data_IF_212636034059
#
_entry.id   IF_212636034059
#
_cell.length_a   1.000
_cell.length_b   1.000
_cell.length_c   1.000
_cell.angle_alpha   90.00
_cell.angle_beta   90.00
_cell.angle_gamma   90.00
#
_symmetry.space_group_name_H-M   'P 1'
#
loop_
_entity.id
_entity.type
_entity.pdbx_description
1 polymer ?
#
# COMPACT_ATOMS: atom_id res chain seq x y z
N UNK A 1 9.67 -13.31 26.23
CA UNK A 1 9.08 -12.64 25.27
C UNK A 1 7.82 -13.38 23.82
N UNK A 2 6.88 -13.25 24.31
CA UNK A 2 6.14 -13.93 22.94
C UNK A 2 5.85 -13.04 21.76
N UNK A 3 6.36 -13.80 20.72
CA UNK A 3 6.44 -13.10 19.35
C UNK A 3 4.82 -12.51 18.77
N UNK A 4 5.04 -11.87 18.51
CA UNK A 4 3.69 -11.46 17.98
C UNK A 4 2.99 -12.21 17.33
N UNK A 5 3.64 -13.36 16.63
CA UNK A 5 3.26 -14.41 15.81
C UNK A 5 2.46 -15.17 17.02
N UNK A 6 2.96 -15.59 17.88
CA UNK A 6 2.52 -16.61 18.81
C UNK A 6 1.44 -16.18 19.53
N UNK A 7 0.82 -14.65 19.88
CA UNK A 7 -0.04 -14.16 20.05
C UNK A 7 -1.35 -14.19 19.12
N UNK A 8 -0.96 -14.24 18.06
CA UNK A 8 -1.87 -14.17 16.88
C UNK A 8 -2.34 -15.60 16.62
N UNK A 9 -1.60 -16.85 16.34
CA UNK A 9 -1.38 -18.23 16.93
C UNK A 9 -2.08 -18.73 17.85
N UNK A 10 -2.19 -17.99 18.87
CA UNK A 10 -2.89 -18.71 20.74
C UNK A 10 -3.99 -17.72 20.36
N UNK A 11 -4.58 -16.98 19.83
CA UNK A 11 -5.73 -15.96 19.90
C UNK A 11 -6.71 -16.07 19.42
N UNK A 12 -6.44 -16.65 17.70
CA UNK A 12 -6.91 -15.72 16.72
C UNK A 12 -7.44 -16.60 15.48
N UNK A 13 -6.35 -17.96 15.27
CA UNK A 13 -6.35 -19.12 14.48
C UNK A 13 -5.36 -20.01 14.52
N UNK A 14 -5.62 -21.60 14.61
CA UNK A 14 -4.79 -22.28 14.75
C UNK A 14 -4.34 -22.69 13.43
N UNK A 15 -2.69 -22.78 13.66
CA UNK A 15 -2.63 -23.59 12.10
C UNK A 15 -0.73 -22.87 12.00
N UNK A 16 0.19 -23.38 11.00
CA UNK A 16 1.69 -23.14 10.81
C UNK A 16 1.63 -21.91 9.95
N UNK A 17 -0.01 -21.50 9.35
CA UNK A 17 -0.19 -20.58 8.36
C UNK A 17 0.43 -19.27 9.57
N UNK A 18 0.73 -19.03 10.66
CA UNK A 18 0.82 -17.91 11.49
C UNK A 18 2.63 -17.94 11.66
N UNK A 19 2.95 -18.70 11.45
CA UNK A 19 5.02 -18.52 11.55
C UNK A 19 5.33 -18.06 10.64
N UNK A 20 4.63 -18.51 9.51
CA UNK A 20 4.87 -17.47 8.38
C UNK A 20 3.93 -16.07 8.13
N UNK A 21 2.79 -16.03 8.83
CA UNK A 21 2.30 -14.47 9.12
C UNK A 21 3.79 -13.31 9.51
N UNK A 22 4.68 -13.98 10.70
CA UNK A 22 5.44 -13.18 11.03
C UNK A 22 6.70 -12.78 10.73
N UNK A 23 7.59 -14.11 9.58
CA UNK A 23 8.28 -13.74 9.20
C UNK A 23 8.19 -13.18 8.24
N UNK A 24 6.91 -12.96 7.19
CA UNK A 24 7.04 -12.03 5.77
C UNK A 24 6.46 -10.68 6.61
N UNK A 25 6.35 -9.98 7.50
CA UNK A 25 6.01 -9.21 7.97
C UNK A 25 7.64 -8.21 7.84
N UNK A 26 8.29 -8.52 7.98
CA UNK A 26 9.60 -7.79 8.06
C UNK A 26 10.36 -8.37 6.71
N UNK A 27 10.03 -9.08 5.71
CA UNK A 27 10.81 -9.56 4.62
C UNK A 27 10.04 -9.27 3.16
N UNK A 28 11.11 -8.64 2.30
CA UNK A 28 10.12 -8.37 0.70
C UNK A 28 9.74 -9.29 0.19
N UNK A 29 8.45 -9.17 -0.69
CA UNK A 29 8.04 -10.41 -1.42
C UNK A 29 9.01 -11.20 -2.04
N UNK A 30 10.10 -11.39 -2.58
CA UNK A 30 11.15 -12.15 -2.78
C UNK A 30 11.50 -13.03 -1.39
N UNK A 31 11.75 -11.86 -0.33
CA UNK A 31 12.81 -12.94 1.16
C UNK A 31 11.49 -13.64 1.90
N UNK A 32 10.61 -13.23 1.57
CA UNK A 32 9.32 -14.21 2.91
C UNK A 32 9.12 -15.13 1.98
N UNK A 33 9.31 -14.98 0.44
CA UNK A 33 9.59 -16.51 -0.49
C UNK A 33 9.91 -17.36 -0.23
N UNK A 34 11.61 -16.72 0.41
CA UNK A 34 12.67 -18.21 0.72
C UNK A 34 12.26 -18.74 1.91
N UNK A 35 11.62 -18.11 3.13
CA UNK A 35 11.25 -18.59 4.13
C UNK A 35 10.16 -19.96 3.56
N UNK A 36 9.26 -19.52 3.06
CA UNK A 36 7.92 -20.13 2.82
C UNK A 36 8.36 -21.41 1.98
N UNK A 37 9.51 -21.04 0.98
CA UNK A 37 10.07 -21.60 -0.28
C UNK A 37 9.58 -23.68 0.35
N UNK A 38 10.56 -24.39 1.40
CA UNK A 38 10.15 -25.30 1.53
C UNK A 38 8.49 -25.80 2.32
N UNK A 39 7.96 -25.17 2.31
CA UNK A 39 6.52 -25.46 2.68
C UNK A 39 5.67 -25.24 1.55
N UNK A 40 6.05 -24.53 0.56
CA UNK A 40 5.08 -24.05 -0.83
C UNK A 40 4.35 -25.55 -1.25
N UNK A 41 5.10 -26.52 -1.26
CA UNK A 41 5.02 -28.03 -1.91
C UNK A 41 3.59 -28.86 -1.02
N UNK A 42 3.61 -28.35 0.39
CA UNK A 42 3.00 -29.08 1.41
C UNK A 42 1.78 -28.39 1.77
N UNK A 43 1.78 -27.34 1.38
CA UNK A 43 1.08 -26.42 2.10
C UNK A 43 -1.01 -26.63 1.05
N UNK A 44 -1.92 -26.46 1.63
CA UNK A 44 -3.28 -26.11 1.06
C UNK A 44 -3.62 -25.09 0.48
N UNK A 45 -4.64 -25.09 -0.46
CA UNK A 45 -4.82 -24.42 -1.20
C UNK A 45 -5.36 -22.82 -0.46
N UNK A 46 -5.91 -23.00 0.80
CA UNK A 46 -6.32 -22.35 1.53
C UNK A 46 -5.07 -21.23 2.40
N UNK A 47 -3.78 -22.15 2.83
CA UNK A 47 -3.04 -21.53 3.19
C UNK A 47 -2.12 -20.76 1.89
N UNK A 48 -1.83 -21.17 0.70
CA UNK A 48 -1.65 -20.31 -0.22
C UNK A 48 -1.95 -18.92 -0.59
N UNK A 49 -3.62 -19.51 -0.78
CA UNK A 49 -4.03 -17.60 -0.54
C UNK A 49 -4.01 -17.20 0.76
N UNK A 50 -3.89 -17.24 2.16
CA UNK A 50 -3.56 -16.78 2.79
C UNK A 50 -2.04 -16.10 2.33
N UNK A 51 -1.10 -16.67 2.38
CA UNK A 51 0.27 -16.19 2.24
C UNK A 51 0.56 -15.10 1.42
N UNK A 52 -0.63 -15.27 0.19
CA UNK A 52 -0.70 -14.33 -0.61
C UNK A 52 -1.33 -12.99 -0.27
N UNK A 53 -2.30 -13.26 -0.14
CA UNK A 53 -2.97 -12.12 0.79
C UNK A 53 -2.32 -11.47 1.89
N UNK A 54 -1.89 -11.93 2.41
CA UNK A 54 -1.48 -11.45 3.82
C UNK A 54 0.16 -10.39 3.17
N UNK A 55 1.13 -10.84 1.92
CA UNK A 55 1.90 -10.22 0.95
C UNK A 55 1.80 -9.32 0.44
N UNK A 56 -0.02 -8.96 -0.30
CA UNK A 56 -0.01 -8.25 -0.82
C UNK A 56 -0.67 -6.90 0.41
N UNK A 57 -1.48 -7.41 1.63
CA UNK A 57 -1.83 -6.38 2.84
C UNK A 57 -0.50 -5.48 3.58
N UNK A 58 0.26 -6.28 3.31
CA UNK A 58 0.94 -5.62 4.20
C UNK A 58 2.68 -4.93 3.27
N UNK A 59 3.22 -4.08 4.00
CA UNK A 59 4.47 -3.40 3.56
C UNK A 59 5.61 -4.27 3.76
N UNK A 60 6.55 -4.12 2.65
CA UNK A 60 8.17 -4.41 3.01
C UNK A 60 8.63 -3.28 4.11
N UNK A 61 9.59 -3.79 5.35
CA UNK A 61 10.19 -3.27 5.89
C UNK A 61 11.76 -2.30 5.05
N UNK A 62 12.18 -2.86 3.97
CA UNK A 62 12.62 -2.04 3.27
C UNK A 62 12.59 -1.01 2.28
N UNK A 63 11.13 -0.57 2.42
CA UNK A 63 10.44 0.73 1.52
C UNK A 63 10.32 1.67 2.09
N UNK A 64 9.61 1.02 3.43
CA UNK A 64 9.49 2.11 4.05
C UNK A 64 10.43 3.35 5.12
N UNK A 65 11.71 2.83 4.87
CA UNK A 65 12.51 3.65 4.92
C UNK A 65 12.47 4.84 3.80
N UNK A 66 12.26 4.43 2.45
CA UNK A 66 12.12 5.31 1.38
C UNK A 66 10.72 6.21 1.55
N UNK A 67 9.67 5.76 2.31
CA UNK A 67 8.61 6.58 1.83
C UNK A 67 8.64 7.44 3.03
N UNK A 68 8.95 7.41 4.48
CA UNK A 68 9.54 8.27 5.50
C UNK A 68 10.86 8.99 4.49
N UNK A 69 11.20 9.12 4.13
CA UNK A 69 12.32 10.19 3.39
C UNK A 69 11.19 11.00 2.11
N UNK A 70 10.64 10.40 2.09
CA UNK A 70 9.07 11.08 0.52
C UNK A 70 8.12 12.14 1.97
N UNK A 71 8.28 12.10 3.24
CA UNK A 71 7.55 12.84 4.11
C UNK A 71 6.44 12.36 5.12
N UNK A 72 6.38 10.87 4.82
CA UNK A 72 5.02 10.19 4.91
C UNK A 72 5.81 9.85 6.53
N UNK A 73 4.64 10.27 7.69
CA UNK A 73 4.77 10.20 8.71
C UNK A 73 4.72 8.64 9.29
N UNK A 74 6.10 8.39 9.79
CA UNK A 74 6.51 7.16 10.24
C UNK A 74 5.59 5.91 11.16
N UNK A 75 5.01 7.03 12.12
CA UNK A 75 4.06 5.99 13.17
C UNK A 75 2.97 5.77 12.43
N UNK A 76 1.71 6.20 11.51
CA UNK A 76 1.10 5.90 10.69
C UNK A 76 1.58 4.67 9.59
N UNK A 77 2.84 4.20 8.87
CA UNK A 77 3.30 3.65 8.24
C UNK A 77 3.77 2.26 9.21
N UNK A 78 4.14 2.33 10.36
CA UNK A 78 4.23 1.02 11.05
C UNK A 78 2.91 0.76 12.01
N UNK A 79 2.38 1.21 12.03
CA UNK A 79 0.90 1.28 12.67
C UNK A 79 0.15 0.35 11.52
N UNK A 80 -0.45 0.67 10.38
CA UNK A 80 -0.70 0.52 9.06
C UNK A 80 -0.13 -0.68 8.70
N UNK A 81 0.98 -1.41 8.95
CA UNK A 81 1.59 -2.33 8.44
C UNK A 81 1.48 -3.50 9.63
N UNK A 82 1.23 -3.22 10.90
CA UNK A 82 0.91 -3.74 11.93
C UNK A 82 -0.55 -4.12 12.06
N UNK A 83 -1.52 -3.59 11.40
CA UNK A 83 -2.70 -3.76 11.47
C UNK A 83 -3.65 -4.86 10.58
N UNK A 84 -3.11 -4.28 8.84
CA UNK A 84 -3.20 -4.78 7.88
C UNK A 84 -2.61 -6.59 8.15
N UNK A 85 -1.74 -6.81 8.78
CA UNK A 85 -1.56 -8.44 8.74
C UNK A 85 -2.61 -9.20 9.47
N UNK A 86 -3.42 -9.15 10.52
CA UNK A 86 -4.66 -9.76 11.01
C UNK A 86 -5.59 -9.48 10.24
N UNK A 87 -5.60 -7.72 9.47
CA UNK A 87 -6.77 -7.53 8.29
C UNK A 87 -6.91 -8.95 7.16
N UNK A 88 -5.82 -8.61 6.46
CA UNK A 88 -5.56 -9.87 5.69
C UNK A 88 -5.72 -11.23 5.58
N UNK A 89 -5.49 -11.68 6.77
CA UNK A 89 -5.77 -12.87 7.42
C UNK A 89 -7.07 -13.08 7.77
N UNK A 90 -7.64 -11.86 8.24
CA UNK A 90 -9.41 -12.17 8.28
C UNK A 90 -10.04 -11.84 7.57
N UNK A 91 -9.73 -11.26 6.36
CA UNK A 91 -10.19 -11.62 5.09
C UNK A 91 -9.87 -13.15 4.26
N UNK A 92 -8.53 -13.27 4.48
CA UNK A 92 -7.62 -14.62 4.04
C UNK A 92 -9.01 -15.52 3.93
N UNK A 93 -9.42 -15.95 4.94
CA UNK A 93 -10.25 -17.34 5.82
C UNK A 93 -11.40 -16.91 5.63
N UNK A 94 -11.91 -15.88 5.97
CA UNK A 94 -12.91 -15.15 5.10
C UNK A 94 -13.59 -15.92 3.86
N UNK A 95 -12.82 -15.04 2.97
CA UNK A 95 -12.80 -15.10 1.70
C UNK A 95 -12.57 -17.03 0.81
N UNK A 96 -11.40 -17.43 1.68
CA UNK A 96 -10.56 -18.77 1.20
C UNK A 96 -10.43 -19.80 2.78
N UNK A 97 -11.83 -20.65 3.24
CA UNK A 97 -12.13 -21.23 4.50
C UNK A 97 -10.83 -22.49 4.07
N UNK A 98 -10.58 -22.75 5.38
CA UNK A 98 -9.76 -24.13 5.66
C UNK A 98 -10.68 -25.27 5.71
N UNK A 99 -9.94 -25.95 5.02
CA UNK A 99 -11.26 -27.34 4.73
C UNK A 99 -10.78 -28.16 6.23
N UNK A 100 -11.52 -28.91 7.05
CA UNK A 100 -11.78 -29.57 8.21
C UNK A 100 -10.55 -30.77 8.18
N UNK A 101 -9.90 -31.18 7.25
CA UNK A 101 -8.81 -32.23 7.02
C UNK A 101 -7.47 -31.42 6.78
N UNK A 102 -7.77 -30.17 6.37
CA UNK A 102 -6.44 -29.65 6.77
C UNK A 102 -6.07 -29.33 8.14
N UNK A 103 -6.96 -28.74 9.01
CA UNK A 103 -6.78 -28.57 10.37
C UNK A 103 -6.16 -29.51 11.28
N UNK A 104 -6.42 -30.86 11.10
CA UNK A 104 -5.75 -31.96 11.26
C UNK A 104 -4.18 -32.38 11.25
N UNK A 105 -3.97 -31.28 10.35
CA UNK A 105 -2.50 -31.65 9.43
C UNK A 105 -1.91 -31.10 9.85
N UNK A 106 -1.70 -30.37 11.41
CA UNK A 106 -0.53 -29.41 11.97
C UNK A 106 0.98 -29.91 12.38
N UNK A 107 1.24 -30.03 11.29
CA UNK A 107 2.47 -31.10 11.42
C UNK A 107 3.78 -30.03 12.00
N UNK A 108 4.45 -29.44 12.86
CA UNK A 108 5.18 -28.31 12.67
C UNK A 108 6.29 -29.29 12.23
N UNK A 109 6.55 -27.99 10.87
CA UNK A 109 7.62 -27.97 10.27
C UNK A 109 8.58 -27.37 10.52
N UNK A 110 9.88 -28.17 10.79
CA UNK A 110 11.70 -27.57 11.43
C UNK A 110 11.54 -26.28 10.39
N UNK A 111 11.75 -25.02 10.16
CA UNK A 111 12.16 -24.11 10.21
C UNK A 111 14.04 -24.86 9.83
N UNK A 112 14.37 -24.46 8.13
CA UNK A 112 15.99 -24.50 8.09
C UNK A 112 16.48 -23.63 8.54
N UNK A 113 18.01 -24.45 8.69
CA UNK A 113 18.56 -23.47 10.07
C UNK A 113 19.46 -22.34 9.01
N UNK A 114 19.86 -21.08 10.40
CA UNK A 114 20.22 -20.30 9.53
C UNK A 114 21.74 -20.60 8.55
N UNK A 115 21.82 -20.00 7.36
CA UNK A 115 22.61 -20.43 6.94
C UNK A 115 23.98 -19.51 7.15
N UNK A 116 23.82 -18.29 7.58
CA UNK A 116 24.71 -17.46 7.79
C UNK A 116 25.68 -17.82 9.26
N UNK A 117 27.27 -17.90 9.37
CA UNK A 117 27.48 -18.44 10.45
C UNK A 117 28.32 -16.93 11.46
N UNK A 118 28.18 -15.91 10.94
CA UNK A 118 27.83 -14.70 11.70
C UNK A 118 27.47 -13.70 11.57
N UNK A 119 27.49 -12.62 11.93
CA UNK A 119 26.87 -11.47 12.02
C UNK A 119 27.10 -10.34 10.98
N UNK A 120 28.63 -10.47 10.20
CA UNK A 120 29.31 -9.85 9.19
C UNK A 120 29.07 -10.67 8.00
N UNK A 121 28.56 -11.80 7.85
CA UNK A 121 28.07 -12.20 6.85
C UNK A 121 26.77 -12.16 6.57
N UNK A 122 25.62 -12.17 7.54
CA UNK A 122 24.83 -11.86 7.45
C UNK A 122 24.37 -10.26 7.07
N UNK A 123 24.66 -9.32 7.41
CA UNK A 123 25.08 -8.16 6.51
C UNK A 123 25.15 -8.16 5.47
N UNK A 124 26.22 -8.63 5.02
CA UNK A 124 26.78 -8.81 3.58
C UNK A 124 25.79 -9.44 2.73
N UNK A 125 25.33 -10.59 3.05
CA UNK A 125 24.38 -11.11 2.64
C UNK A 125 23.10 -10.56 2.44
N UNK A 126 22.55 -9.83 3.27
CA UNK A 126 21.33 -8.91 3.50
C UNK A 126 21.93 -7.95 2.44
N UNK A 127 22.96 -7.35 1.96
CA UNK A 127 23.42 -6.15 1.68
C UNK A 127 22.83 -6.49 -0.04
N UNK A 128 23.57 -7.57 -0.41
CA UNK A 128 23.80 -7.79 -1.52
C UNK A 128 22.61 -8.71 -2.58
N UNK A 129 21.75 -9.40 -0.97
CA UNK A 129 20.11 -9.53 -1.86
C UNK A 129 19.52 -8.17 -2.25
N UNK A 130 19.79 -7.19 -1.34
CA UNK A 130 19.35 -5.70 -1.88
C UNK A 130 19.14 -5.00 -2.84
N UNK A 131 20.66 -5.74 -3.39
CA UNK A 131 20.59 -4.99 -4.91
C UNK A 131 19.94 -5.43 -5.81
N UNK A 132 19.44 -7.01 -6.50
CA UNK A 132 18.41 -7.34 -7.15
C UNK A 132 17.14 -6.63 -6.68
N UNK A 133 16.71 -6.42 -5.75
CA UNK A 133 15.22 -5.98 -4.94
C UNK A 133 14.98 -4.65 -5.68
N UNK A 134 16.06 -3.84 -4.96
CA UNK A 134 16.28 -2.30 -5.71
C UNK A 134 16.58 -2.21 -7.12
N UNK A 135 17.05 -3.01 -8.11
CA UNK A 135 17.50 -3.27 -9.20
C UNK A 135 16.37 -2.78 -9.81
N UNK A 136 15.04 -4.34 -9.30
CA UNK A 136 13.41 -4.34 -10.05
C UNK A 136 12.72 -3.11 -9.69
N UNK A 137 13.26 -2.66 -8.40
CA UNK A 137 12.03 -1.66 -8.33
C UNK A 137 12.52 -0.37 -8.94
N UNK A 138 13.53 -0.04 -9.07
CA UNK A 138 13.93 1.10 -9.86
C UNK A 138 13.35 1.26 -11.23
N UNK A 139 13.50 0.01 -11.94
CA UNK A 139 13.03 -0.50 -13.32
C UNK A 139 11.54 -0.49 -13.31
N UNK A 140 10.93 -0.89 -12.52
CA UNK A 140 9.60 -1.10 -12.95
C UNK A 140 8.80 0.40 -12.79
N UNK A 141 9.55 1.27 -11.39
CA UNK A 141 8.84 2.80 -11.29
C UNK A 141 9.22 3.49 -12.76
N UNK A 142 10.29 3.29 -13.59
CA UNK A 142 10.26 3.91 -14.45
C UNK A 142 9.57 3.39 -15.69
N UNK A 143 9.20 1.98 -15.97
CA UNK A 143 8.16 1.63 -16.34
C UNK A 143 6.99 2.05 -16.55
N UNK A 144 6.54 2.72 -15.36
CA UNK A 144 5.24 2.64 -14.93
C UNK A 144 5.09 4.11 -15.38
N UNK A 145 5.78 4.92 -14.95
CA UNK A 145 6.03 6.36 -15.39
C UNK A 145 6.07 6.51 -16.69
N UNK A 146 6.76 5.98 -17.41
CA UNK A 146 6.22 5.77 -19.18
C UNK A 146 4.91 5.20 -19.61
N UNK A 147 4.66 4.54 -19.16
CA UNK A 147 3.26 3.70 -18.83
C UNK A 147 2.06 4.62 -18.95
N UNK A 148 2.25 5.63 -17.65
CA UNK A 148 0.85 6.44 -17.15
C UNK A 148 1.22 7.56 -17.99
N UNK A 149 2.08 7.91 -18.59
CA UNK A 149 2.75 9.38 -19.27
C UNK A 149 2.17 9.36 -20.28
N UNK A 150 2.30 8.25 -20.86
CA UNK A 150 1.68 7.13 -22.59
C UNK A 150 -0.02 6.86 -22.28
N UNK A 151 -0.48 6.64 -20.99
CA UNK A 151 -1.73 6.43 -21.25
C UNK A 151 -2.63 8.10 -20.92
N UNK A 152 -1.62 9.00 -20.32
CA UNK A 152 -2.04 10.48 -20.36
C UNK A 152 -2.19 10.53 -21.52
N UNK A 153 -1.42 11.02 -22.60
CA UNK A 153 -1.13 11.11 -23.84
C UNK A 153 -1.92 10.35 -24.75
N UNK A 154 -2.39 9.42 -24.13
CA UNK A 154 -3.50 8.27 -25.06
C UNK A 154 -4.88 8.92 -25.05
N UNK A 155 -5.43 9.28 -23.74
CA UNK A 155 -6.53 9.56 -23.17
C UNK A 155 -6.79 10.86 -23.90
N UNK A 156 -5.59 11.69 -23.50
CA UNK A 156 -5.60 13.29 -24.25
C UNK A 156 -6.13 13.55 -25.70
N UNK A 157 -5.23 12.40 -26.22
CA UNK A 157 -5.53 11.99 -27.95
C UNK A 157 -7.35 11.84 -28.09
N UNK A 158 -7.53 11.19 -27.19
CA UNK A 158 -8.91 10.55 -27.69
C UNK A 158 -9.94 11.10 -27.13
N UNK A 159 -9.82 11.72 -25.78
CA UNK A 159 -10.99 12.92 -25.45
C UNK A 159 -10.48 14.11 -26.61
N UNK A 160 -9.81 14.88 -27.08
CA UNK A 160 -9.84 15.61 -27.87
C UNK A 160 -10.57 14.98 -29.53
N UNK A 161 -10.71 13.59 -29.73
CA UNK A 161 -11.95 13.38 -31.03
C UNK A 161 -13.53 13.37 -30.26
N UNK A 162 -13.56 13.38 -28.89
CA UNK A 162 -15.31 13.13 -28.84
C UNK A 162 -15.35 14.66 -28.25
N UNK A 163 -14.52 15.43 -28.61
CA UNK A 163 -14.53 17.07 -28.21
C UNK A 163 -14.98 18.02 -27.06
N UNK A 164 -14.21 16.89 -26.32
CA UNK A 164 -13.93 16.80 -24.75
C UNK A 164 -12.62 17.89 -24.77
N UNK A 165 -12.67 18.81 -24.85
CA UNK A 165 -11.41 20.19 -24.93
C UNK A 165 -10.82 20.37 -24.25
N UNK A 166 -10.43 19.34 -22.99
CA UNK A 166 -10.38 19.62 -21.78
C UNK A 166 -9.06 18.77 -21.96
N UNK A 167 -7.83 19.68 -21.69
CA UNK A 167 -6.21 19.46 -21.52
C UNK A 167 -6.38 18.23 -20.47
N UNK A 168 -6.99 17.91 -19.38
CA UNK A 168 -6.84 17.53 -18.03
C UNK A 168 -7.77 16.18 -17.76
N UNK A 169 -8.22 15.76 -19.10
CA UNK A 169 -8.90 14.26 -18.68
C UNK A 169 -7.52 12.88 -18.13
N UNK A 170 -7.14 13.14 -17.41
CA UNK A 170 -5.80 12.39 -17.28
C UNK A 170 -6.60 10.98 -16.59
N UNK A 171 -5.31 10.19 -16.39
CA UNK A 171 -5.51 8.67 -15.96
C UNK A 171 -5.52 8.93 -14.66
N UNK A 172 -4.99 9.75 -13.97
CA UNK A 172 -5.10 10.19 -12.32
C UNK A 172 -7.00 10.88 -12.31
N UNK A 173 -7.44 11.47 -12.78
CA UNK A 173 -8.35 11.73 -12.80
C UNK A 173 -9.94 10.53 -12.72
N UNK A 174 -9.30 9.74 -14.08
CA UNK A 174 -10.29 8.72 -13.97
C UNK A 174 -10.41 7.89 -12.66
N UNK A 175 -8.98 7.81 -12.57
CA UNK A 175 -9.18 6.89 -11.00
C UNK A 175 -9.75 7.46 -9.79
N UNK A 176 -9.51 8.71 -9.90
CA UNK A 176 -10.19 9.74 -8.79
C UNK A 176 -11.65 9.45 -9.02
N UNK A 177 -12.50 8.91 -10.18
CA UNK A 177 -13.69 9.00 -10.67
C UNK A 177 -14.28 7.88 -10.09
N UNK A 178 -13.58 6.43 -10.20
CA UNK A 178 -13.50 5.17 -10.48
C UNK A 178 -13.44 4.95 -8.94
N UNK A 179 -12.24 5.29 -8.33
CA UNK A 179 -12.18 5.06 -6.46
C UNK A 179 -12.76 5.84 -5.71
N UNK A 180 -13.60 6.87 -6.05
CA UNK A 180 -14.15 8.04 -5.20
C UNK A 180 -15.12 7.16 -4.67
N UNK A 181 -16.10 5.79 -4.61
CA UNK A 181 -17.01 5.87 -3.55
C UNK A 181 -16.25 4.51 -2.46
N UNK A 182 -15.07 4.39 -2.72
CA UNK A 182 -14.54 2.91 -1.79
C UNK A 182 -13.95 4.09 -0.96
N UNK A 183 -13.05 5.43 -1.20
CA UNK A 183 -12.55 6.68 -0.75
C UNK A 183 -13.56 6.70 0.44
N UNK A 184 -14.57 7.42 0.10
CA UNK A 184 -15.69 7.84 0.84
C UNK A 184 -16.13 7.21 1.78
N UNK A 185 -16.40 6.09 1.43
CA UNK A 185 -16.28 4.69 2.45
C UNK A 185 -15.64 4.63 3.30
N UNK A 186 -14.42 4.80 3.32
CA UNK A 186 -13.09 4.64 4.20
C UNK A 186 -13.82 5.84 5.21
N UNK A 187 -14.63 6.73 5.16
CA UNK A 187 -15.13 7.95 5.64
C UNK A 187 -13.93 9.39 5.57
N UNK A 188 -13.32 9.51 4.56
CA UNK A 188 -12.83 10.41 4.05
C UNK A 188 -14.01 11.65 3.44
N UNK A 189 -13.76 12.85 3.79
CA UNK A 189 -14.88 13.95 3.39
C UNK A 189 -14.91 14.24 1.93
N UNK A 190 -16.35 14.63 1.78
CA UNK A 190 -16.68 15.04 -0.04
C UNK A 190 -15.41 15.79 -0.73
N UNK A 191 -15.06 16.52 0.11
CA UNK A 191 -13.94 17.45 -0.66
C UNK A 191 -12.60 16.86 -1.17
N UNK A 192 -12.36 16.07 -0.05
CA UNK A 192 -10.66 15.41 -0.21
C UNK A 192 -10.83 14.06 -0.76
N UNK A 193 -12.09 13.06 -1.27
CA UNK A 193 -12.28 12.01 -1.62
C UNK A 193 -11.63 12.29 -2.91
N UNK A 194 -11.79 13.03 -3.97
CA UNK A 194 -10.96 13.22 -5.22
C UNK A 194 -9.93 12.73 -5.47
N UNK A 195 -8.75 13.60 -4.51
CA UNK A 195 -7.64 13.75 -4.23
C UNK A 195 -6.98 12.20 -3.74
N UNK A 196 -7.87 11.64 -2.90
CA UNK A 196 -6.91 10.13 -2.13
C UNK A 196 -7.53 9.53 -2.98
N UNK A 197 -8.90 9.50 -4.15
CA UNK A 197 -8.50 8.37 -4.75
C UNK A 197 -8.13 8.35 -5.83
N UNK A 198 -7.59 9.52 -6.44
CA UNK A 198 -6.20 9.88 -7.17
C UNK A 198 -5.61 8.69 -6.47
N UNK A 199 -4.83 8.77 -5.64
CA UNK A 199 -3.84 8.05 -4.89
C UNK A 199 -4.30 6.49 -4.60
N UNK A 200 -5.37 6.41 -4.05
CA UNK A 200 -6.08 5.07 -4.13
C UNK A 200 -5.56 4.13 -5.74
N UNK A 201 -5.74 4.94 -6.89
CA UNK A 201 -5.94 4.20 -7.71
C UNK A 201 -5.04 4.25 -8.69
N UNK A 202 -3.74 4.95 -8.57
CA UNK A 202 -2.51 5.13 -8.80
C UNK A 202 -1.62 3.55 -7.63
N UNK A 203 -1.87 3.81 -6.89
CA UNK A 203 -1.46 2.95 -5.83
C UNK A 203 -2.00 1.57 -6.20
N UNK A 204 -3.17 1.03 -6.75
CA UNK A 204 -3.63 -0.17 -7.19
C UNK A 204 -3.02 -0.41 -8.26
N UNK A 205 -3.12 0.25 -9.78
CA UNK A 205 -3.11 0.02 -10.99
C UNK A 205 -1.19 0.15 -11.46
N UNK A 206 -0.42 1.06 -10.44
CA UNK A 206 0.83 1.31 -10.96
C UNK A 206 1.70 0.58 -9.25
N UNK A 207 2.10 1.72 -8.63
CA UNK A 207 2.48 1.38 -7.46
C UNK A 207 2.13 1.91 -6.08
N UNK A 208 2.43 1.39 -5.01
CA UNK A 208 2.19 2.27 -3.65
C UNK A 208 3.37 3.55 -3.53
N UNK A 209 4.82 3.13 -4.15
CA UNK A 209 5.77 4.08 -3.92
C UNK A 209 5.59 5.25 -4.53
N UNK A 210 4.84 5.28 -5.96
CA UNK A 210 4.36 6.87 -6.71
C UNK A 210 3.01 7.82 -6.06
N UNK A 211 2.03 7.04 -5.36
CA UNK A 211 1.41 7.12 -4.78
C UNK A 211 1.83 7.78 -2.94
N UNK A 212 2.32 7.37 -2.72
CA UNK A 212 3.30 7.69 -1.16
C UNK A 212 3.62 9.28 -1.48
N UNK A 213 4.85 9.20 -2.53
CA UNK A 213 5.16 10.06 -2.62
C UNK A 213 4.38 11.47 -2.78
N UNK A 214 3.26 11.15 -3.78
CA UNK A 214 1.81 12.38 -3.85
C UNK A 214 1.67 12.68 -1.98
N UNK A 215 1.27 11.76 -1.41
CA UNK A 215 0.97 11.79 -0.15
C UNK A 215 1.95 12.38 1.37
N UNK A 216 3.32 12.38 0.74
CA UNK A 216 4.62 13.19 1.12
C UNK A 216 4.73 14.39 0.90
N UNK A 217 3.89 14.97 -0.42
CA UNK A 217 4.22 16.09 -0.61
C UNK A 217 3.17 16.77 0.09
N UNK A 218 1.85 16.02 0.21
CA UNK A 218 0.84 16.68 0.86
C UNK A 218 1.12 16.78 2.12
N UNK A 219 1.69 16.06 2.80
CA UNK A 219 1.80 16.33 4.43
C UNK A 219 2.81 17.04 4.29
N UNK A 220 3.92 17.04 4.25
CA UNK A 220 5.06 18.38 3.65
C UNK A 220 3.97 19.82 3.57
N UNK A 221 3.37 19.98 2.89
CA UNK A 221 2.64 21.13 2.69
C UNK A 221 1.31 21.52 3.53
N UNK A 222 0.85 20.36 4.22
CA UNK A 222 0.55 20.70 5.67
C UNK A 222 0.84 21.30 6.50
N UNK A 223 1.95 21.07 6.59
CA UNK A 223 2.82 20.87 8.26
C UNK A 223 3.82 22.10 7.76
N UNK A 224 3.85 22.98 6.23
CA UNK A 224 4.60 24.05 6.39
C UNK A 224 3.24 25.14 6.56
N UNK A 225 2.31 24.86 5.90
CA UNK A 225 0.96 26.00 6.71
C UNK A 225 0.70 25.75 7.68
N UNK A 226 0.85 24.61 8.42
CA UNK A 226 0.99 25.23 10.19
C UNK A 226 1.38 25.73 10.80
N UNK A 227 2.43 25.97 9.86
CA UNK A 227 4.09 26.49 10.99
C UNK A 227 4.02 28.13 10.36
N UNK A 228 3.55 28.24 9.22
CA UNK A 228 2.92 29.43 8.46
C UNK A 228 2.11 30.08 9.42
N UNK A 229 0.82 29.32 9.45
CA UNK A 229 -0.10 29.82 10.78
C UNK A 229 0.25 29.89 11.94
N UNK A 230 0.48 29.69 12.40
CA UNK A 230 1.35 29.47 14.10
C UNK A 230 1.94 30.94 14.16
N UNK A 231 2.98 31.43 13.13
CA UNK A 231 3.66 32.57 12.85
C UNK A 231 2.55 33.64 12.16
N UNK A 232 0.94 33.46 13.14
CA UNK A 232 0.15 34.39 11.67
C UNK A 232 0.24 35.13 10.60
N UNK A 233 0.68 33.88 9.74
CA UNK A 233 0.66 34.12 8.27
C UNK A 233 -0.74 33.95 7.57
N UNK A 234 -0.75 34.43 6.47
CA UNK A 234 -2.58 34.45 5.89
C UNK A 234 -1.76 33.66 4.05
N UNK A 235 -2.79 32.99 3.65
CA UNK A 235 -2.85 32.59 2.82
C UNK A 235 -4.22 32.81 1.97
N UNK A 236 -3.40 32.21 0.82
CA UNK A 236 -4.44 32.73 -0.59
C UNK A 236 -4.54 31.35 -1.40
N UNK A 237 -5.73 30.62 -2.26
CA UNK A 237 -5.74 29.97 -2.86
C UNK A 237 -5.56 30.34 -4.12
N UNK A 238 -5.10 29.67 -5.04
CA UNK A 238 -4.40 29.94 -6.78
C UNK A 238 -6.02 29.12 -7.44
N UNK A 239 -6.01 29.54 -8.49
CA UNK A 239 -7.22 29.32 -9.79
C UNK A 239 -6.86 27.51 -9.82
N UNK A 240 -5.37 27.42 -9.40
CA UNK A 240 -4.80 25.90 -9.69
C UNK A 240 -5.11 24.94 -8.74
N UNK A 241 -5.56 25.47 -7.41
CA UNK A 241 -6.18 24.58 -6.21
C UNK A 241 -4.58 24.59 -5.45
N UNK A 242 -3.52 25.22 -5.59
CA UNK A 242 -2.04 25.38 -4.90
C UNK A 242 -2.96 26.39 -3.68
N UNK A 243 -1.63 26.72 -2.49
CA UNK A 243 -1.64 27.49 -1.50
C UNK A 243 -0.48 28.81 -1.94
N UNK A 244 -0.71 30.02 -2.05
CA UNK A 244 0.11 30.81 -1.81
C UNK A 244 0.43 31.19 -0.89
N UNK A 245 1.40 31.22 0.17
CA UNK A 245 1.87 31.66 1.43
C UNK A 245 1.83 33.02 1.52
N UNK A 246 1.04 33.90 2.02
CA UNK A 246 1.23 35.42 1.94
C UNK A 246 2.45 35.83 2.61
N UNK A 247 3.40 36.48 2.12
CA UNK A 247 4.51 37.27 2.58
C UNK A 247 6.16 36.45 2.18
N UNK A 248 5.42 35.14 1.42
CA UNK A 248 6.44 34.33 0.87
C UNK A 248 6.55 34.21 -0.27
N UNK A 249 7.66 33.55 -0.97
CA UNK A 249 7.62 33.05 -1.96
C UNK A 249 7.31 31.78 -2.45
N UNK A 250 6.59 30.99 -1.39
CA UNK A 250 6.19 29.76 -1.27
C UNK A 250 4.87 29.62 -1.75
N UNK A 251 4.68 28.88 -3.09
CA UNK A 251 3.72 28.18 -3.63
C UNK A 251 3.49 26.76 -2.89
N UNK A 252 2.46 26.38 -2.02
CA UNK A 252 2.07 24.40 -1.87
C UNK A 252 1.31 23.68 -3.36
N UNK A 253 2.45 23.26 -3.91
CA UNK A 253 2.04 22.52 -5.54
C UNK A 253 0.76 21.23 -4.67
N UNK A 254 -0.85 21.31 -5.17
CA UNK A 254 -1.76 20.23 -5.04
C UNK A 254 -2.22 20.51 -3.83
N UNK A 255 -2.24 22.01 -2.71
CA UNK A 255 -3.01 22.06 -1.52
C UNK A 255 -2.41 20.95 -0.70
N UNK A 256 -3.45 21.15 0.51
CA UNK A 256 -3.55 20.21 1.79
C UNK A 256 -4.41 19.12 2.01
N UNK A 257 -4.13 18.31 2.59
CA UNK A 257 -5.26 17.40 3.13
C UNK A 257 -5.68 17.69 4.67
N UNK A 258 -6.63 17.44 5.48
CA UNK A 258 -6.68 17.35 6.62
C UNK A 258 -5.76 16.15 7.25
N UNK A 259 -5.95 16.63 8.55
CA UNK A 259 -4.97 15.55 9.63
C UNK A 259 -5.59 13.77 9.76
N UNK A 260 -6.48 13.92 9.37
CA UNK A 260 -7.49 12.61 9.52
C UNK A 260 -7.81 12.43 8.11
N UNK A 261 -7.86 12.65 7.11
CA UNK A 261 -7.41 12.60 5.56
C UNK A 261 -6.44 11.56 5.66
N UNK A 262 -5.12 12.77 5.99
CA UNK A 262 -3.76 11.93 5.53
C UNK A 262 -3.57 10.90 6.41
N UNK A 263 -4.52 10.48 7.55
CA UNK A 263 -4.25 9.48 8.47
C UNK A 263 -4.67 8.26 7.33
N UNK A 264 -6.09 8.57 7.17
CA UNK A 264 -7.02 7.23 6.03
C UNK A 264 -6.09 7.15 4.91
N UNK A 265 -6.00 8.28 4.36
CA UNK A 265 -4.86 7.81 2.89
C UNK A 265 -3.53 6.95 3.47
N UNK A 266 -2.79 7.78 4.16
CA UNK A 266 -1.80 6.63 4.83
C UNK A 266 -2.41 5.43 5.09
N UNK A 267 -3.07 4.40 5.39
CA UNK A 267 -3.22 3.31 5.59
C UNK A 267 -4.18 2.83 4.80
N UNK A 268 -4.85 3.17 3.95
CA UNK A 268 -5.31 3.22 2.56
C UNK A 268 -3.88 2.69 1.63
N UNK A 269 -3.28 3.40 1.68
CA UNK A 269 -1.52 3.18 0.64
C UNK A 269 -0.80 1.93 1.16
N UNK A 270 -0.93 1.81 2.76
CA UNK A 270 -0.37 0.84 3.34
C UNK A 270 -0.38 -0.30 2.95
N UNK A 271 0.30 -1.11 1.90
CA UNK A 271 0.21 -2.70 1.13
C UNK A 271 0.56 -2.83 -0.06
N UNK A 272 1.33 -3.44 -0.23
CA UNK A 272 1.81 -3.97 -1.54
C UNK A 272 0.75 -4.67 -2.45
N UNK A 273 -0.45 -3.87 -2.16
CA UNK A 273 -1.82 -4.41 -3.85
C UNK A 273 -1.92 -3.67 -5.00
N UNK A 274 -0.76 -3.44 -5.60
CA UNK A 274 -0.35 -3.19 -6.42
C UNK A 274 -0.40 -3.91 -7.70
N UNK A 275 -0.74 -3.95 -9.21
CA UNK A 275 -0.85 -4.80 -10.08
C UNK A 275 0.57 -5.55 -9.79
N UNK A 276 1.60 -4.86 -10.15
CA UNK A 276 3.00 -5.07 -10.36
C UNK A 276 3.43 -6.05 -9.34
N UNK A 277 3.09 -5.95 -7.87
CA UNK A 277 2.94 -6.73 -7.09
C UNK A 277 2.60 -8.13 -6.87
N UNK A 278 1.05 -8.10 -7.59
CA UNK A 278 0.60 -9.22 -8.18
C UNK A 278 1.07 -10.28 -9.25
N UNK A 279 1.76 -9.62 -10.40
CA UNK A 279 2.62 -10.10 -11.10
C UNK A 279 3.83 -11.05 -10.88
N UNK A 280 4.82 -9.99 -9.97
CA UNK A 280 6.09 -10.55 -9.19
C UNK A 280 5.91 -11.70 -8.26
N UNK A 281 4.83 -11.72 -7.28
CA UNK A 281 4.71 -12.11 -6.24
C UNK A 281 4.30 -13.86 -6.90
N UNK A 282 3.59 -13.44 -7.84
CA UNK A 282 2.98 -14.96 -8.84
C UNK A 282 4.16 -15.43 -9.07
N UNK A 283 4.71 -14.53 -10.06
CA UNK A 283 5.95 -15.48 -11.04
C UNK A 283 7.27 -16.27 -9.89
N UNK A 284 7.34 -14.99 -8.87
CA UNK A 284 8.23 -15.84 -7.61
C UNK A 284 7.85 -17.24 -7.35
N UNK A 285 6.65 -17.03 -6.78
CA UNK A 285 6.24 -18.37 -6.17
C UNK A 285 5.84 -19.20 -7.13
N UNK A 286 5.40 -19.32 -8.61
CA UNK A 286 5.51 -20.00 -9.40
C UNK A 286 6.94 -20.55 -9.43
N UNK A 287 7.62 -20.13 -10.18
CA UNK A 287 9.15 -20.18 -9.89
C UNK A 287 10.20 -21.39 -8.66
N UNK A 288 9.34 -20.77 -7.37
CA UNK A 288 9.58 -21.48 -6.49
C UNK A 288 9.25 -22.83 -6.06
N UNK A 289 8.10 -23.14 -6.68
CA UNK A 289 7.26 -24.45 -6.23
C UNK A 289 6.67 -24.41 -7.56
N UNK A 290 7.12 -25.04 -8.86
CA UNK A 290 6.61 -25.02 -10.29
C UNK A 290 5.73 -25.86 -10.39
N UNK A 291 5.29 -27.44 -9.71
CA UNK A 291 3.91 -28.30 -9.52
C UNK A 291 3.21 -27.84 -8.85
N UNK A 292 3.08 -26.60 -8.46
CA UNK A 292 1.83 -25.76 -8.13
C UNK A 292 1.53 -24.65 -8.79
N UNK A 293 2.01 -24.39 -9.75
CA UNK A 293 1.40 -23.09 -10.69
C UNK A 293 0.50 -22.94 -10.81
N UNK A 294 -0.43 -23.94 -11.19
CA UNK A 294 -2.17 -24.15 -11.32
C UNK A 294 -2.51 -23.43 -10.22
N UNK A 295 -2.22 -24.04 -9.16
CA UNK A 295 -2.66 -23.78 -7.62
C UNK A 295 -2.70 -22.44 -7.42
N UNK A 296 -1.36 -21.78 -7.52
CA UNK A 296 -0.96 -20.65 -7.13
C UNK A 296 -1.75 -19.29 -8.31
N UNK A 297 -1.85 -19.65 -8.96
CA UNK A 297 -2.82 -18.55 -10.37
C UNK A 297 -4.06 -19.28 -10.16
N UNK A 298 -4.57 -19.91 -9.39
CA UNK A 298 -6.28 -20.06 -9.10
C UNK A 298 -6.51 -19.39 -7.74
N UNK A 299 -5.85 -19.00 -7.01
CA UNK A 299 -5.88 -18.36 -5.88
C UNK A 299 -6.14 -17.17 -5.85
N UNK A 300 -4.87 -16.80 -6.38
CA UNK A 300 -3.98 -15.22 -6.85
C UNK A 300 -4.63 -13.84 -6.75
N UNK A 301 -5.75 -14.01 -7.70
CA UNK A 301 -6.53 -12.91 -8.08
C UNK A 301 -7.65 -12.70 -6.73
N UNK A 302 -7.79 -13.70 -6.22
CA UNK A 302 -8.77 -13.38 -4.79
C UNK A 302 -8.08 -13.17 -3.93
N UNK A 303 -6.80 -13.65 -3.40
CA UNK A 303 -5.54 -13.04 -2.58
C UNK A 303 -5.68 -11.65 -2.61
N UNK A 304 -4.96 -11.19 -4.37
CA UNK A 304 -5.19 -9.64 -4.08
C UNK A 304 -6.45 -8.98 -3.98
N UNK A 305 -7.17 -9.21 -4.67
CA UNK A 305 -8.55 -8.39 -3.48
C UNK A 305 -8.78 -8.36 -2.14
N UNK A 306 -8.05 -9.63 -1.50
CA UNK A 306 -8.57 -9.23 0.01
C UNK A 306 -7.31 -8.57 0.80
N UNK A 307 -6.09 -8.54 -0.02
CA UNK A 307 -4.84 -7.62 0.37
C UNK A 307 -5.53 -6.02 -0.33
N UNK A 308 -6.13 -5.87 -0.88
CA UNK A 308 -6.50 -4.49 -1.14
C UNK A 308 -7.51 -4.14 -0.14
N UNK A 309 -8.35 -5.06 0.21
CA UNK A 309 -9.72 -4.91 1.05
C UNK A 309 -9.44 -4.71 2.43
N UNK A 310 -8.11 -5.80 2.84
CA UNK A 310 -7.58 -5.48 3.59
C UNK A 310 -6.85 -4.18 3.99
N UNK A 311 -6.16 -3.27 3.29
CA UNK A 311 -5.50 -2.18 3.77
C UNK A 311 -6.63 -0.79 3.74
N UNK A 312 -7.74 -1.05 2.91
CA UNK A 312 -9.17 -0.33 3.21
C UNK A 312 -9.60 -0.73 4.48
N UNK A 313 -10.13 -1.89 5.26
CA UNK A 313 -10.42 -2.09 6.31
C UNK A 313 -9.33 -1.29 7.18
N UNK A 314 -8.23 -1.39 7.18
CA UNK A 314 -7.22 -0.57 7.99
C UNK A 314 -7.34 1.08 8.28
N UNK A 315 -7.47 1.51 7.07
CA UNK A 315 -8.54 2.60 6.78
C UNK A 315 -8.88 3.12 7.46
N UNK A 316 -10.20 2.56 7.09
CA UNK A 316 -11.25 2.67 7.55
C UNK A 316 -11.36 2.78 9.30
N UNK A 317 -10.61 1.74 9.99
CA UNK A 317 -10.24 1.66 11.41
C UNK A 317 -9.40 2.76 12.11
N UNK A 318 -8.43 3.52 10.91
CA UNK A 318 -7.52 4.39 11.27
C UNK A 318 -8.72 5.95 11.42
N UNK A 319 -9.35 5.94 10.34
CA UNK A 319 -10.37 6.91 10.19
C UNK A 319 -11.30 7.33 11.31
N UNK A 320 -11.98 6.13 12.08
CA UNK A 320 -12.56 5.95 13.56
C UNK A 320 -12.14 6.14 14.36
N UNK A 321 -10.91 5.88 14.34
CA UNK A 321 -9.72 5.94 15.74
C UNK A 321 -9.23 7.79 16.09
N UNK A 322 -8.59 7.89 14.47
CA UNK A 322 -8.13 9.04 15.00
C UNK A 322 -9.11 10.61 14.42
N UNK A 323 -9.56 10.99 15.32
CA UNK A 323 -10.66 11.87 14.92
C UNK A 323 -10.31 13.38 15.89
N UNK A 324 -8.81 13.77 15.85
CA UNK A 324 -8.43 15.22 16.28
C UNK A 324 -8.42 16.07 14.95
N UNK A 325 -9.48 16.48 14.69
CA UNK A 325 -10.12 17.67 14.25
C UNK A 325 -9.45 18.96 14.22
N UNK A 326 -7.92 19.49 14.20
CA UNK A 326 -7.80 21.17 13.76
C UNK A 326 -8.28 21.17 11.94
N UNK A 327 -9.48 21.81 12.39
CA UNK A 327 -9.89 22.08 11.10
C UNK A 327 -9.18 23.50 10.18
N UNK A 328 -8.49 23.34 9.98
CA UNK A 328 -8.22 24.33 8.35
C UNK A 328 -9.69 24.37 7.79
N UNK A 329 -9.64 25.88 7.60
CA UNK A 329 -10.69 26.64 6.90
C UNK A 329 -11.25 26.10 5.06
N UNK A 330 -12.14 25.11 4.87
CA UNK A 330 -12.09 25.16 3.69
C UNK A 330 -12.71 26.78 3.26
N UNK A 331 -12.05 27.36 2.14
CA UNK A 331 -13.05 28.04 1.50
C UNK A 331 -13.84 27.57 0.36
N UNK A 332 -15.29 27.13 0.86
CA UNK A 332 -16.19 27.82 0.19
C UNK A 332 -16.32 26.62 -1.63
N UNK A 333 -16.60 25.02 -1.21
CA UNK A 333 -17.07 24.12 -1.85
C UNK A 333 -17.01 23.94 -3.17
N UNK A 334 -15.59 24.15 -3.51
CA UNK A 334 -14.54 23.66 -4.96
C UNK A 334 -14.55 22.59 -4.39
N UNK A 335 -15.01 21.80 -5.22
CA UNK A 335 -14.67 20.12 -5.14
C UNK A 335 -13.48 20.22 -6.09
N UNK A 336 -11.87 19.62 -5.62
CA UNK A 336 -10.93 19.66 -5.97
C UNK A 336 -11.22 18.50 -7.04
N UNK A 337 -11.59 18.70 -8.30
CA UNK A 337 -11.30 18.49 -9.91
C UNK A 337 -10.00 19.68 -9.91
N UNK A 338 -9.09 18.99 -9.81
CA UNK A 338 -7.85 19.77 -10.50
C UNK A 338 -8.09 19.25 -11.55
N UNK A 339 -7.90 20.83 -12.48
CA UNK A 339 -8.30 21.21 -13.84
C UNK A 339 -7.91 19.81 -14.32
#
# INVERSE_FOLDING_TARGET
>A
MYTPSFLIHRNAFRGETTLVYVKAKVHDKAESTIVVRPLLEKMSKAELHTVMTNSFATLSGSTVAAYILYGVPANYLIAGSFMSAPAGLALSKLAYPDDVTTLRSSRRHALPDARETGFIEALVAGATAAIGVITHLVANLIAFICILAFMNDAIIWFGARVGLDLETVTFQVICSYVFWPFVFLMGVPMAECGVVARMVGIKILFSELLALEDLGTLHKNRVTLERHLEGNGTFTWTDSGDIALSGTNVTLSGGVLTPRTETIATFALCGFSDVYAYCLLLAVLSAAAPSRKQDLVGVSGRAWICGIVACFLSACMAGAVFSRQRIIPYASGRLFMTH
#
